data_IF_020715126617
#
_entry.id   IF_020715126617
#
_cell.length_a   1.000
_cell.length_b   1.000
_cell.length_c   1.000
_cell.angle_alpha   90.00
_cell.angle_beta   90.00
_cell.angle_gamma   90.00
#
_symmetry.space_group_name_H-M   'P 1'
#
loop_
_entity.id
_entity.type
_entity.pdbx_description
1 polymer ?
#
# COMPACT_ATOMS: atom_id res chain seq x y z
N UNK A 1 -6.98 5.65 2.51
CA UNK A 1 -7.43 4.46 3.09
C UNK A 1 -7.57 3.42 2.25
N UNK A 2 -7.40 3.14 0.68
CA UNK A 2 -7.10 2.03 -0.21
C UNK A 2 -6.53 1.53 0.13
N UNK A 3 -4.75 2.15 0.36
CA UNK A 3 -3.14 1.89 0.76
C UNK A 3 -3.13 1.49 1.94
N UNK A 4 -3.80 1.92 3.39
CA UNK A 4 -4.32 1.01 4.84
C UNK A 4 -4.45 -0.02 4.56
N UNK A 5 -5.32 -0.42 3.94
CA UNK A 5 -6.07 -1.70 3.68
C UNK A 5 -5.16 -2.89 2.91
N UNK A 6 -4.76 -1.96 1.57
CA UNK A 6 -3.42 -2.51 0.76
C UNK A 6 -2.44 -3.67 1.69
N UNK A 7 -1.64 -2.60 2.41
CA UNK A 7 -0.72 -2.62 3.34
C UNK A 7 -1.07 -3.82 4.28
N UNK A 8 -2.54 -3.60 5.31
CA UNK A 8 -3.01 -4.91 6.13
C UNK A 8 -2.76 -6.39 5.67
N UNK A 9 -3.73 -6.25 4.38
CA UNK A 9 -3.57 -7.50 3.46
C UNK A 9 -2.19 -8.03 2.93
N UNK A 10 -1.19 -7.17 3.31
CA UNK A 10 0.31 -7.31 2.38
C UNK A 10 0.98 -8.42 4.00
N UNK A 11 0.82 -6.94 5.16
CA UNK A 11 0.86 -8.03 6.20
C UNK A 11 0.85 -9.20 6.81
N UNK A 12 -0.46 -8.95 6.85
CA UNK A 12 -1.35 -10.07 7.08
C UNK A 12 -1.50 -11.64 6.29
N UNK A 13 -1.81 -11.57 5.11
CA UNK A 13 -2.19 -12.46 4.67
C UNK A 13 -1.12 -13.15 2.81
N UNK A 14 -0.45 -12.32 2.72
CA UNK A 14 0.03 -12.49 1.62
C UNK A 14 1.38 -12.29 1.31
N UNK A 15 2.08 -11.41 1.72
CA UNK A 15 3.43 -11.18 2.01
C UNK A 15 3.68 -10.10 1.21
N UNK A 16 4.34 -9.61 1.36
CA UNK A 16 4.88 -8.04 0.20
C UNK A 16 5.17 -8.27 -1.14
N UNK A 17 5.93 -9.09 -1.28
CA UNK A 17 6.17 -9.96 -2.61
C UNK A 17 5.00 -10.02 -3.44
N UNK A 18 3.99 -10.83 -3.18
CA UNK A 18 3.02 -11.52 -3.85
C UNK A 18 1.88 -9.79 -4.05
N UNK A 19 1.55 -8.67 -2.87
CA UNK A 19 0.83 -8.28 -3.13
C UNK A 19 1.36 -7.12 -3.98
N UNK A 20 2.73 -7.02 -4.24
CA UNK A 20 3.00 -6.50 -4.95
C UNK A 20 3.29 -6.55 -6.56
N UNK A 21 3.36 -7.89 -6.68
CA UNK A 21 2.51 -8.70 -7.93
C UNK A 21 0.95 -8.54 -8.08
N UNK A 22 0.21 -8.69 -7.39
CA UNK A 22 -1.50 -9.06 -7.87
C UNK A 22 -1.48 -7.27 -7.70
N UNK A 23 -1.55 -6.39 -6.23
CA UNK A 23 -1.79 -5.08 -6.97
C UNK A 23 -1.38 -4.21 -8.06
N UNK A 24 -0.29 -4.58 -8.63
CA UNK A 24 0.37 -3.96 -9.87
C UNK A 24 -0.32 -4.74 -10.89
N UNK A 25 -1.01 -6.00 -11.11
CA UNK A 25 -1.61 -6.79 -12.24
C UNK A 25 -3.13 -6.05 -12.33
N UNK A 26 -3.68 -5.64 -10.71
CA UNK A 26 -4.92 -5.05 -10.55
C UNK A 26 -4.77 -3.67 -11.45
N UNK A 27 -3.37 -2.87 -10.78
CA UNK A 27 -2.98 -1.74 -11.29
C UNK A 27 -3.12 -1.76 -13.07
N UNK A 28 -2.27 -2.16 -13.48
CA UNK A 28 -2.14 -2.40 -15.22
C UNK A 28 -3.51 -2.74 -15.78
N UNK A 29 -4.03 -3.64 -14.98
CA UNK A 29 -5.67 -4.34 -15.63
C UNK A 29 -6.93 -2.79 -15.53
N UNK A 30 -6.53 -1.94 -14.40
CA UNK A 30 -7.24 -0.45 -14.58
C UNK A 30 -7.03 0.30 -15.36
N UNK A 31 -5.87 0.73 -15.70
CA UNK A 31 -5.55 2.04 -16.44
C UNK A 31 -5.38 0.86 -17.84
N UNK A 32 -5.66 -0.65 -18.26
CA UNK A 32 -5.86 -0.80 -19.46
C UNK A 32 -7.20 -0.62 -19.83
N UNK A 33 -8.42 -1.37 -19.16
CA UNK A 33 -9.56 -0.70 -19.07
C UNK A 33 -9.78 0.48 -19.20
N UNK A 34 -9.36 2.06 -18.67
CA UNK A 34 -9.08 3.29 -18.85
C UNK A 34 -8.79 3.47 -20.41
N UNK A 35 -7.74 3.22 -20.68
CA UNK A 35 -7.10 3.12 -21.98
C UNK A 35 -8.31 2.85 -23.07
N UNK A 36 -9.05 1.52 -23.34
CA UNK A 36 -9.50 0.95 -23.97
C UNK A 36 -10.73 2.28 -24.17
N UNK A 37 -11.51 2.87 -22.67
CA UNK A 37 -12.64 3.50 -22.72
C UNK A 37 -12.31 4.75 -23.65
N UNK A 38 -11.46 4.91 -23.79
CA UNK A 38 -11.20 6.70 -24.41
C UNK A 38 -10.81 6.27 -26.06
N UNK A 39 -10.34 4.57 -26.06
CA UNK A 39 -10.10 4.27 -28.00
C UNK A 39 -11.74 4.20 -28.15
N UNK A 40 -12.50 3.48 -27.33
CA UNK A 40 -13.39 2.96 -28.20
C UNK A 40 -14.46 3.85 -28.48
N UNK A 41 -15.24 4.49 -28.98
CA UNK A 41 -15.77 5.91 -29.56
C UNK A 41 -17.42 5.40 -29.26
N UNK A 42 -17.82 4.34 -28.51
CA UNK A 42 -19.00 3.70 -28.25
C UNK A 42 -18.89 3.83 -26.67
N UNK A 43 -17.65 4.26 -26.03
CA UNK A 43 -17.81 3.71 -25.01
C UNK A 43 -18.00 5.48 -23.99
N UNK A 44 -17.46 6.54 -25.00
CA UNK A 44 -17.55 7.85 -24.75
C UNK A 44 -18.43 8.60 -25.47
N UNK A 45 -18.83 9.91 -25.12
CA UNK A 45 -19.76 10.72 -25.43
C UNK A 45 -19.39 11.33 -26.81
N UNK A 46 -19.96 11.84 -27.81
CA UNK A 46 -19.65 12.23 -28.84
C UNK A 46 -19.01 13.75 -28.48
N UNK A 47 -18.01 13.98 -29.41
CA UNK A 47 -16.82 15.29 -28.95
C UNK A 47 -18.34 16.02 -29.62
N UNK A 48 -18.11 17.15 -28.32
CA UNK A 48 -18.81 18.59 -27.91
C UNK A 48 -17.73 19.12 -27.61
N UNK A 49 -17.82 20.33 -28.10
CA UNK A 49 -16.72 21.49 -27.71
C UNK A 49 -17.47 22.45 -26.99
N UNK A 50 -17.99 23.36 -25.99
CA UNK A 50 -18.19 24.08 -25.17
C UNK A 50 -18.71 25.81 -25.99
N UNK A 51 -17.67 25.65 -27.38
CA UNK A 51 -17.54 27.06 -27.41
C UNK A 51 -19.21 26.80 -28.74
N UNK A 52 -19.16 25.87 -29.30
CA UNK A 52 -20.66 25.46 -30.25
C UNK A 52 -21.56 25.67 -29.60
N UNK A 53 -22.67 26.18 -30.12
CA UNK A 53 -24.42 26.06 -29.76
C UNK A 53 -25.18 24.42 -29.59
N UNK A 54 -24.20 24.24 -29.50
CA UNK A 54 -24.82 22.37 -29.52
C UNK A 54 -24.90 22.19 -28.13
N UNK A 55 -25.63 21.33 -27.70
CA UNK A 55 -26.29 20.37 -26.29
C UNK A 55 -24.84 19.41 -26.24
N UNK A 56 -24.17 19.31 -25.52
CA UNK A 56 -23.61 17.87 -24.95
C UNK A 56 -24.11 17.19 -24.44
N UNK A 57 -24.47 15.76 -24.69
CA UNK A 57 -24.83 15.03 -24.52
C UNK A 57 -23.97 14.44 -23.06
N UNK A 58 -25.20 14.11 -21.91
CA UNK A 58 -23.85 13.50 -21.25
C UNK A 58 -23.81 12.16 -21.27
N UNK A 59 -22.58 11.54 -20.52
CA UNK A 59 -22.06 10.36 -20.58
C UNK A 59 -23.49 9.25 -20.41
N UNK A 60 -23.49 8.57 -21.15
CA UNK A 60 -24.56 7.40 -20.91
C UNK A 60 -24.07 6.36 -19.22
N UNK A 61 -24.97 5.72 -19.03
CA UNK A 61 -24.87 4.88 -17.92
C UNK A 61 -23.71 4.10 -17.65
N UNK A 62 -23.58 3.20 -19.16
CA UNK A 62 -22.80 2.54 -19.10
C UNK A 62 -21.01 2.79 -19.33
N UNK A 63 -20.95 3.94 -20.05
CA UNK A 63 -20.07 4.72 -19.85
C UNK A 63 -19.41 5.24 -18.91
N UNK A 64 -20.05 5.53 -17.94
CA UNK A 64 -19.89 6.48 -16.80
C UNK A 64 -19.21 4.93 -15.46
N UNK A 65 -19.92 3.74 -15.33
CA UNK A 65 -20.07 2.64 -15.19
C UNK A 65 -18.45 1.95 -15.29
N UNK A 66 -17.78 2.17 -16.84
CA UNK A 66 -17.20 1.27 -17.49
C UNK A 66 -15.86 2.17 -16.59
N UNK A 67 -15.91 3.73 -17.28
CA UNK A 67 -14.69 4.55 -16.52
C UNK A 67 -14.75 4.88 -15.03
N UNK A 68 -15.83 4.84 -13.95
CA UNK A 68 -15.45 4.41 -12.27
C UNK A 68 -14.84 3.04 -11.62
N UNK A 69 -15.38 2.03 -12.43
CA UNK A 69 -14.35 0.79 -12.29
C UNK A 69 -13.27 0.79 -12.66
N UNK A 70 -12.59 1.46 -13.52
CA UNK A 70 -11.49 1.67 -13.98
C UNK A 70 -10.74 2.47 -13.07
N UNK A 71 -11.12 3.98 -12.88
CA UNK A 71 -10.78 4.66 -11.78
C UNK A 71 -10.85 3.88 -10.29
N UNK A 72 -11.50 2.51 -10.25
CA UNK A 72 -11.64 2.03 -8.72
C UNK A 72 -10.47 1.58 -8.83
N UNK A 73 -10.14 0.42 -10.05
CA UNK A 73 -9.38 -0.47 -9.90
C UNK A 73 -7.53 -0.25 -10.11
N UNK A 74 -7.69 1.00 -10.86
CA UNK A 74 -6.00 1.80 -11.11
C UNK A 74 -6.17 2.55 -9.51
N UNK A 75 -6.89 2.93 -8.70
CA UNK A 75 -6.66 3.84 -7.49
C UNK A 75 -6.26 2.26 -6.23
N UNK A 76 -6.91 1.41 -6.28
CA UNK A 76 -6.60 0.04 -5.66
C UNK A 76 -5.41 -0.22 -5.90
N UNK A 77 -5.06 -0.46 -7.01
CA UNK A 77 -3.71 -1.34 -7.23
C UNK A 77 -2.75 0.03 -7.09
N UNK A 78 -2.69 0.73 -7.38
CA UNK A 78 -1.63 2.28 -6.78
C UNK A 78 -1.63 2.17 -5.47
N UNK A 79 -2.60 2.13 -4.83
CA UNK A 79 -2.21 2.25 -3.42
C UNK A 79 -1.91 0.87 -2.79
N UNK A 80 -2.33 0.00 -2.89
CA UNK A 80 -1.19 -1.57 -2.55
C UNK A 80 -0.22 -1.12 -2.86
N UNK A 81 0.50 -0.98 -4.31
CA UNK A 81 1.38 -0.27 -4.54
C UNK A 81 2.60 -0.03 -4.08
N UNK A 82 2.14 1.37 -3.38
CA UNK A 82 2.57 2.23 -3.26
C UNK A 82 3.26 1.68 -1.26
N UNK A 83 1.96 1.24 -0.95
CA UNK A 83 2.24 0.87 1.36
C UNK A 83 3.52 -0.10 0.55
N UNK A 84 3.76 -1.33 -0.41
CA UNK A 84 4.78 -2.55 -0.36
C UNK A 84 6.04 -2.33 -0.46
N UNK A 85 5.80 -1.20 -1.77
CA UNK A 85 7.39 -1.51 -2.54
C UNK A 85 8.70 -0.61 -1.94
N UNK A 86 7.65 0.31 -1.45
CA UNK A 86 9.16 0.89 -0.42
C UNK A 86 9.90 -0.30 0.81
N UNK A 87 8.76 -0.73 1.45
CA UNK A 87 9.15 -1.93 2.48
C UNK A 87 10.32 -3.24 1.59
N UNK A 88 9.55 -3.98 0.76
CA UNK A 88 10.27 -4.66 -0.08
C UNK A 88 11.41 -4.17 -0.59
N UNK A 89 12.01 -3.11 -0.78
CA UNK A 89 12.81 -2.51 -1.49
C UNK A 89 14.15 -2.56 0.06
N UNK A 90 13.50 -1.94 0.51
CA UNK A 90 14.53 -2.15 2.46
C UNK A 90 15.16 -3.55 2.76
N UNK A 91 13.77 -4.59 2.88
CA UNK A 91 14.25 -5.91 3.00
C UNK A 91 15.07 -6.66 1.61
N UNK A 92 15.34 -5.90 0.76
CA UNK A 92 17.47 -6.22 0.05
C UNK A 92 18.27 -5.94 1.13
N UNK A 93 18.23 -5.33 1.71
CA UNK A 93 19.20 -5.15 2.74
C UNK A 93 19.30 -5.38 3.56
N UNK A 94 20.57 -5.79 4.67
CA UNK A 94 20.76 -6.34 5.96
C UNK A 94 21.26 -5.23 6.64
N UNK A 95 20.15 -4.68 7.60
CA UNK A 95 20.31 -3.30 8.92
C UNK A 95 21.47 -3.95 9.36
N UNK A 96 21.95 -4.71 10.16
CA UNK A 96 23.27 -5.32 10.95
C UNK A 96 24.59 -5.37 9.72
N UNK A 97 24.55 -5.06 8.97
CA UNK A 97 25.93 -4.65 8.00
C UNK A 97 25.70 -3.28 7.57
N UNK A 98 27.00 -2.61 8.18
CA UNK A 98 27.23 -1.16 8.10
C UNK A 98 27.54 -0.35 6.61
N UNK A 99 28.04 -1.41 5.81
CA UNK A 99 27.90 -1.72 4.42
C UNK A 99 26.93 -1.34 3.38
N UNK A 100 25.86 -2.37 3.92
CA UNK A 100 24.70 -2.52 3.48
C UNK A 100 23.59 -1.63 3.69
N UNK A 101 24.12 -1.25 4.80
CA UNK A 101 22.96 -0.21 5.33
C UNK A 101 23.61 1.28 4.62
N UNK A 102 24.46 1.24 4.46
CA UNK A 102 24.64 2.90 3.55
C UNK A 102 24.32 2.59 1.98
N UNK A 103 24.69 1.86 1.48
CA UNK A 103 24.03 0.81 0.19
C UNK A 103 22.58 1.29 -0.08
N UNK A 104 21.75 1.10 1.10
CA UNK A 104 20.49 0.97 1.19
C UNK A 104 19.89 2.33 1.33
N UNK A 105 20.59 3.38 1.82
CA UNK A 105 20.65 4.92 1.66
C UNK A 105 20.63 5.51 0.58
N UNK A 106 21.57 4.81 -0.11
CA UNK A 106 22.30 5.29 -1.39
C UNK A 106 20.93 5.25 -2.45
N UNK A 107 20.57 3.69 -2.33
CA UNK A 107 18.83 3.46 -2.93
C UNK A 107 18.26 3.99 -2.71
N UNK A 108 17.65 4.22 -1.83
CA UNK A 108 16.83 5.18 -1.35
C UNK A 108 16.72 7.01 -2.12
N UNK A 109 17.98 7.06 -1.85
CA UNK A 109 18.28 8.55 -2.49
C UNK A 109 17.78 8.53 -3.93
N UNK A 110 18.59 7.91 -5.06
CA UNK A 110 18.33 7.83 -6.04
C UNK A 110 16.81 7.64 -6.34
N UNK A 111 16.28 6.30 -5.39
CA UNK A 111 14.87 5.95 -5.76
C UNK A 111 13.80 7.63 -5.54
N UNK A 112 14.09 7.91 -4.82
CA UNK A 112 13.40 9.84 -4.54
C UNK A 112 13.44 10.67 -4.99
N UNK A 113 14.85 10.59 -5.64
CA UNK A 113 15.67 11.85 -7.05
C UNK A 113 14.67 11.37 -7.86
N UNK A 114 15.23 9.90 -8.69
CA UNK A 114 13.46 9.60 -9.74
C UNK A 114 11.79 9.93 -9.70
N UNK A 115 11.89 9.59 -8.39
CA UNK A 115 10.15 9.82 -8.18
C UNK A 115 9.81 11.35 -8.23
N UNK A 116 11.02 12.25 -7.76
CA UNK A 116 10.52 13.53 -7.59
C UNK A 116 10.38 13.90 -9.35
N UNK A 117 11.25 13.80 -10.32
CA UNK A 117 11.72 13.99 -11.55
C UNK A 117 10.92 13.26 -12.36
N UNK A 118 10.19 11.73 -12.12
CA UNK A 118 9.05 11.71 -12.72
C UNK A 118 7.90 12.35 -12.43
N UNK A 119 7.39 12.87 -11.09
CA UNK A 119 6.61 13.48 -10.91
C UNK A 119 6.53 15.18 -11.57
N UNK A 120 7.55 15.54 -11.66
CA UNK A 120 7.42 16.43 -12.37
C UNK A 120 7.42 16.76 -13.93
N UNK A 121 7.86 15.57 -14.44
CA UNK A 121 7.23 14.74 -16.22
C UNK A 121 6.31 15.11 -15.54
N UNK A 122 5.56 13.49 -15.04
CA UNK A 122 4.11 13.52 -15.07
C UNK A 122 2.82 14.94 -15.35
N UNK A 123 3.29 15.69 -14.89
CA UNK A 123 2.42 17.19 -14.61
C UNK A 123 2.59 17.69 -15.52
N UNK A 124 3.91 17.81 -16.46
CA UNK A 124 4.15 18.88 -17.79
C UNK A 124 4.32 17.81 -18.86
N UNK A 125 4.79 16.98 -18.69
CA UNK A 125 4.92 16.06 -20.50
C UNK A 125 3.82 15.43 -20.12
N UNK A 126 3.28 14.58 -19.51
CA UNK A 126 2.31 13.60 -19.74
C UNK A 126 1.12 14.03 -19.71
N UNK A 127 0.81 15.35 -19.05
CA UNK A 127 -0.81 16.34 -19.07
C UNK A 127 -0.57 16.91 -20.46
N UNK A 128 0.52 17.30 -21.03
CA UNK A 128 0.58 18.07 -22.36
C UNK A 128 0.32 16.89 -24.01
N UNK A 129 0.65 15.28 -23.25
CA UNK A 129 0.16 14.38 -24.30
C UNK A 129 -1.34 14.35 -23.86
N UNK A 130 -1.90 14.12 -22.94
CA UNK A 130 -3.06 13.33 -22.83
C UNK A 130 -4.10 15.12 -23.27
N UNK A 131 -3.46 16.09 -23.13
CA UNK A 131 -4.31 17.46 -23.38
C UNK A 131 -3.79 17.74 -25.12
N UNK A 132 -2.80 17.13 -25.49
CA UNK A 132 -2.68 18.13 -26.78
C UNK A 132 -2.90 17.08 -28.06
N UNK A 133 -2.21 15.59 -27.57
CA UNK A 133 -1.90 14.71 -28.84
C UNK A 133 -3.04 13.43 -28.54
N UNK A 134 -3.85 14.02 -27.46
CA UNK A 134 -5.10 12.93 -26.49
C UNK A 134 -4.83 11.66 -25.70
N UNK A 135 -5.64 11.72 -25.09
CA UNK A 135 -6.24 10.94 -23.97
C UNK A 135 -5.64 9.07 -23.80
N UNK A 136 -6.00 8.77 -25.15
CA UNK A 136 -5.74 7.55 -25.61
C UNK A 136 -4.30 7.25 -25.24
N UNK A 137 -3.43 8.20 -26.13
CA UNK A 137 -2.03 8.51 -26.05
C UNK A 137 -1.12 8.37 -24.60
N UNK A 138 -1.97 9.70 -23.80
CA UNK A 138 -1.43 9.42 -22.60
C UNK A 138 -1.77 8.02 -21.39
N UNK A 139 -2.89 7.73 -21.81
CA UNK A 139 -3.16 6.98 -20.80
C UNK A 139 -2.57 5.58 -21.14
N UNK A 140 -2.42 5.44 -22.36
CA UNK A 140 -1.76 4.04 -23.26
C UNK A 140 -0.36 4.14 -22.94
N UNK A 141 0.47 5.07 -22.86
CA UNK A 141 1.68 5.18 -22.63
C UNK A 141 2.14 4.74 -20.95
N UNK A 142 0.67 5.02 -19.92
CA UNK A 142 0.93 4.96 -18.87
C UNK A 142 0.60 3.21 -18.42
N UNK A 143 -0.18 2.65 -19.36
CA UNK A 143 -0.28 0.88 -19.08
C UNK A 143 0.60 0.70 -19.62
N UNK A 144 1.53 0.71 -20.93
CA UNK A 144 2.70 0.17 -21.42
C UNK A 144 3.72 -0.05 -20.09
N UNK A 145 4.26 1.32 -19.25
CA UNK A 145 5.06 1.26 -18.52
C UNK A 145 5.00 0.65 -17.01
N UNK A 146 3.38 0.32 -16.38
CA UNK A 146 3.30 -0.10 -15.96
C UNK A 146 3.54 -1.60 -16.45
N UNK A 147 2.90 -2.23 -17.23
CA UNK A 147 3.34 -3.44 -17.95
C UNK A 147 4.55 -3.93 -17.57
N UNK A 148 5.99 -2.93 -18.40
CA UNK A 148 6.81 -3.08 -18.34
C UNK A 148 7.85 -3.12 -16.90
N UNK A 149 7.47 -2.35 -16.42
CA UNK A 149 7.79 -2.49 -14.41
C UNK A 149 7.18 -3.85 -14.10
N UNK A 150 6.16 -4.22 -14.41
CA UNK A 150 5.48 -5.28 -13.80
C UNK A 150 6.23 -6.90 -14.32
N UNK A 151 6.63 -6.81 -15.44
CA UNK A 151 7.42 -7.53 -16.00
C UNK A 151 8.84 -7.14 -15.74
N UNK A 152 9.45 -6.84 -15.38
CA UNK A 152 10.69 -6.39 -15.01
C UNK A 152 10.75 -6.71 -13.08
N UNK A 153 10.09 -6.37 -12.70
CA UNK A 153 9.54 -6.85 -11.37
C UNK A 153 9.76 -8.31 -11.09
N UNK A 154 8.74 -8.75 -11.87
CA UNK A 154 8.82 -10.30 -11.75
C UNK A 154 10.06 -11.33 -12.25
N UNK A 155 10.87 -11.17 -13.72
CA UNK A 155 11.47 -10.84 -13.77
C UNK A 155 12.84 -11.14 -12.55
N UNK A 156 12.76 -10.35 -11.70
CA UNK A 156 13.95 -10.55 -10.77
C UNK A 156 13.50 -11.47 -9.47
N UNK A 157 12.47 -12.17 -9.51
CA UNK A 157 11.40 -13.07 -8.48
C UNK A 157 13.08 -13.79 -8.24
N UNK A 158 13.78 -14.54 -8.96
CA UNK A 158 15.28 -15.49 -8.25
C UNK A 158 15.88 -14.98 -7.81
N UNK A 159 16.16 -13.36 -7.81
CA UNK A 159 16.99 -12.95 -6.99
C UNK A 159 16.87 -11.69 -5.69
N UNK A 160 15.77 -12.03 -5.48
CA UNK A 160 14.96 -11.17 -4.41
C UNK A 160 15.53 -12.33 -2.78
N UNK A 161 15.55 -10.95 -1.78
CA UNK A 161 15.52 -11.41 -0.95
C UNK A 161 13.73 -11.72 -0.17
N UNK A 162 13.41 -12.85 0.47
CA UNK A 162 12.42 -12.33 0.58
C UNK A 162 12.32 -12.95 2.57
N UNK A 163 11.68 -12.11 3.40
CA UNK A 163 11.71 -11.85 4.45
C UNK A 163 10.27 -12.78 5.11
N UNK A 164 10.48 -13.31 6.06
CA UNK A 164 9.32 -13.90 6.27
C UNK A 164 8.21 -12.68 7.24
N UNK A 165 7.22 -13.51 6.74
CA UNK A 165 5.73 -12.51 7.06
C UNK A 165 5.97 -12.59 9.06
N UNK A 166 6.08 -11.11 8.89
CA UNK A 166 5.82 -10.61 10.72
C UNK A 166 4.76 -10.11 10.30
N UNK A 167 3.60 -10.93 11.16
CA UNK A 167 2.38 -9.99 11.22
C UNK A 167 1.78 -8.84 11.27
N UNK A 168 1.05 -8.34 10.70
CA UNK A 168 0.46 -6.81 10.80
C UNK A 168 0.13 -6.36 11.99
N UNK A 169 0.78 -5.47 12.54
CA UNK A 169 0.20 -4.42 14.05
C UNK A 169 -0.91 -4.23 14.14
N UNK A 170 -1.79 -3.87 12.72
CA UNK A 170 -3.20 -4.07 12.87
C UNK A 170 -4.08 -5.23 13.38
N UNK A 171 -3.76 -6.24 12.79
CA UNK A 171 -4.26 -7.33 13.76
C UNK A 171 -3.73 -7.21 15.66
N UNK A 172 -3.12 -6.92 15.58
CA UNK A 172 -2.55 -6.83 17.30
C UNK A 172 -3.53 -6.11 18.04
N UNK A 173 -3.96 -4.93 17.34
CA UNK A 173 -4.87 -3.22 17.83
C UNK A 173 -5.94 -4.27 17.34
N UNK A 174 -6.44 -4.75 16.42
CA UNK A 174 -7.64 -5.00 16.50
C UNK A 174 -8.07 -6.57 17.40
N UNK A 175 -7.12 -7.27 17.52
CA UNK A 175 -7.26 -8.43 18.70
C UNK A 175 -7.57 -7.83 20.24
N UNK A 176 -6.65 -7.01 20.38
CA UNK A 176 -6.84 -5.82 21.51
C UNK A 176 -8.30 -5.21 21.68
N UNK A 177 -8.62 -4.82 20.87
CA UNK A 177 -10.05 -4.25 20.48
C UNK A 177 -11.21 -5.14 20.79
N UNK A 178 -10.68 -6.26 20.11
CA UNK A 178 -12.06 -7.11 20.35
C UNK A 178 -11.81 -7.64 21.35
N UNK A 179 -11.02 -8.30 22.16
CA UNK A 179 -10.37 -8.67 23.42
C UNK A 179 -11.25 -7.75 24.64
N UNK A 180 -11.00 -6.48 24.45
CA UNK A 180 -11.54 -5.70 25.73
C UNK A 180 -12.86 -4.90 25.24
N UNK A 181 -13.78 -5.13 23.88
CA UNK A 181 -14.66 -5.10 24.15
C UNK A 181 -15.68 -6.18 24.63
N UNK A 182 -15.09 -7.83 24.22
CA UNK A 182 -15.30 -8.73 24.92
C UNK A 182 -15.43 -9.03 26.25
N UNK A 183 -14.21 -8.45 26.80
CA UNK A 183 -14.47 -8.41 28.51
C UNK A 183 -14.80 -7.36 29.34
N UNK A 184 -15.49 -6.12 28.36
CA UNK A 184 -16.31 -5.27 28.74
C UNK A 184 -16.87 -5.24 30.15
N UNK A 185 -17.47 -6.53 30.22
CA UNK A 185 -18.27 -7.00 31.74
C UNK A 185 -17.45 -7.91 32.13
N UNK A 186 -16.37 -8.55 32.38
CA UNK A 186 -15.68 -8.82 33.45
C UNK A 186 -15.05 -7.73 34.51
N UNK A 187 -15.24 -8.43 35.71
CA UNK A 187 -14.49 -7.72 36.91
C UNK A 187 -13.23 -8.45 36.80
N UNK A 188 -12.37 -7.00 37.36
CA UNK A 188 -11.15 -7.15 37.10
C UNK A 188 -10.54 -7.98 38.40
N UNK A 189 -10.11 -9.46 38.61
CA UNK A 189 -9.41 -10.03 39.61
C UNK A 189 -7.89 -9.17 40.07
N UNK A 190 -8.31 -8.90 41.58
CA UNK A 190 -7.32 -8.21 42.16
C UNK A 190 -5.96 -8.49 42.02
N UNK A 191 -5.31 -9.80 41.43
CA UNK A 191 -4.01 -10.01 41.81
C UNK A 191 -3.18 -9.49 40.38
N UNK A 192 -2.00 -8.95 40.81
CA UNK A 192 -1.15 -8.70 39.58
C UNK A 192 -0.22 -9.87 38.81
N UNK A 193 -0.42 -10.42 39.61
CA UNK A 193 0.53 -11.51 39.15
C UNK A 193 0.34 -12.81 38.08
N UNK A 194 -1.15 -12.49 37.94
CA UNK A 194 -2.15 -13.32 37.05
C UNK A 194 -2.19 -12.95 35.85
N UNK A 195 -1.10 -11.93 35.38
CA UNK A 195 -0.91 -11.07 33.77
C UNK A 195 -0.47 -11.89 33.38
N UNK A 196 -0.91 -12.43 32.38
CA UNK A 196 -0.11 -12.93 31.19
C UNK A 196 1.32 -12.13 30.43
N UNK A 197 2.17 -12.96 31.04
CA UNK A 197 3.68 -12.07 30.00
C UNK A 197 3.95 -13.22 29.00
N UNK A 198 3.88 -12.10 27.85
CA UNK A 198 4.18 -12.79 26.70
C UNK A 198 5.68 -13.17 26.73
N UNK A 199 6.44 -13.08 27.70
CA UNK A 199 7.54 -13.23 27.56
C UNK A 199 8.24 -14.96 27.97
N UNK A 200 6.93 -15.23 28.33
CA UNK A 200 7.42 -16.84 29.35
C UNK A 200 6.98 -17.71 28.19
N UNK A 201 6.67 -17.22 26.78
CA UNK A 201 6.72 -18.47 25.68
C UNK A 201 7.46 -18.61 24.88
N UNK A 202 8.74 -17.28 25.14
CA UNK A 202 10.01 -17.24 24.54
C UNK A 202 10.91 -17.80 25.16
N UNK A 203 11.10 -18.14 25.66
CA UNK A 203 12.04 -19.16 26.78
C UNK A 203 12.68 -20.41 25.55
N UNK A 204 13.27 -19.73 25.00
CA UNK A 204 13.50 -20.62 24.05
C UNK A 204 15.23 -19.90 23.40
N UNK A 205 15.11 -18.61 23.51
CA UNK A 205 16.78 -18.08 22.80
C UNK A 205 16.62 -16.94 23.72
N UNK A 206 18.10 -17.35 24.66
CA UNK A 206 19.26 -15.96 25.20
C UNK A 206 18.51 -14.84 25.45
N UNK A 207 18.32 -14.38 26.31
CA UNK A 207 18.69 -13.09 27.69
C UNK A 207 19.67 -11.69 26.73
N UNK A 208 18.96 -10.81 26.53
CA UNK A 208 19.25 -9.46 26.72
C UNK A 208 18.33 -8.40 27.82
N UNK A 209 19.18 -8.44 29.33
CA UNK A 209 18.50 -7.68 29.79
C UNK A 209 18.19 -6.52 29.58
N UNK A 210 17.13 -5.63 29.44
CA UNK A 210 16.52 -4.29 29.27
C UNK A 210 15.89 -3.89 30.73
N UNK A 211 16.52 -3.05 30.76
CA UNK A 211 16.32 -2.15 32.04
C UNK A 211 14.77 -1.57 32.16
N UNK A 212 14.48 -2.33 33.26
CA UNK A 212 12.80 -1.58 34.21
C UNK A 212 12.68 -0.63 34.70
N UNK A 213 12.50 0.35 33.90
CA UNK A 213 11.82 1.67 34.80
C UNK A 213 10.74 1.49 35.90
N UNK A 214 11.24 2.22 36.80
CA UNK A 214 10.13 2.13 38.04
C UNK A 214 8.67 2.95 37.69
N UNK A 215 7.82 2.38 38.46
CA UNK A 215 6.56 2.64 38.16
C UNK A 215 5.78 3.88 39.12
N UNK A 216 5.76 4.77 38.51
CA UNK A 216 5.07 6.17 38.94
C UNK A 216 4.03 6.29 39.00
N UNK A 217 2.88 6.54 40.12
CA UNK A 217 1.37 6.70 40.00
C UNK A 217 0.86 7.36 39.38
N UNK A 218 1.17 8.37 38.71
CA UNK A 218 0.82 9.35 37.76
C UNK A 218 -0.39 9.56 36.88
N UNK A 219 -0.37 8.35 35.78
CA UNK A 219 -1.23 7.87 35.01
C UNK A 219 -2.34 6.96 34.68
N UNK A 220 -3.09 6.72 35.91
CA UNK A 220 -4.52 5.86 35.92
C UNK A 220 -4.84 6.05 34.69
N UNK A 221 -5.05 6.43 33.69
CA UNK A 221 -5.96 6.38 32.10
C UNK A 221 -5.09 5.83 31.23
N UNK A 222 -3.95 5.49 31.29
CA UNK A 222 -2.97 4.83 30.40
C UNK A 222 -3.05 3.32 30.64
N UNK A 223 -2.78 2.94 32.11
CA UNK A 223 -2.54 1.90 32.70
C UNK A 223 -4.51 0.77 32.09
N UNK A 224 -5.44 1.74 31.56
CA UNK A 224 -6.30 0.76 31.00
C UNK A 224 -6.02 0.02 29.48
N UNK A 225 -4.89 -0.40 28.82
CA UNK A 225 -4.05 -0.51 27.75
C UNK A 225 -3.30 -1.69 28.13
N UNK A 226 -2.93 -2.11 29.23
CA UNK A 226 -2.04 -3.13 29.72
C UNK A 226 -2.29 -4.12 30.92
N UNK A 227 -3.57 -4.27 30.40
CA UNK A 227 -4.30 -5.41 31.57
C UNK A 227 -5.58 -6.49 31.05
N UNK A 228 -5.54 -6.03 29.43
CA UNK A 228 -6.55 -7.48 29.43
C UNK A 228 -6.16 -8.08 28.50
N UNK A 229 -4.86 -8.22 28.05
CA UNK A 229 -3.99 -9.47 26.82
C UNK A 229 -3.90 -10.83 27.92
#
# INVERSE_FOLDING_TARGET
MLCLLGGFIADTFLGRYLTIGIFATVQATGVTVLTISTIIPSLRPPRCTRDNAIICTPASGIQLTVLYLALYLTALGTGGLKSSVSGFGSDQFDDSDPEEKSQMTNFFNWFFFFINIGSLASVTILVYIQDNLGREWGYGICACAIVIGLVVFLSGTKRYRFKKLVGSPLTQIAAVFVAAWKKKHLELPLDPSLLFNIDDAAEGLKMKKKQKLPHTKQFRLVFYLKTSC
#
